data_IF_981698706587
#
_entry.id   IF_981698706587
#
_cell.length_a   1.000
_cell.length_b   1.000
_cell.length_c   1.000
_cell.angle_alpha   90.00
_cell.angle_beta   90.00
_cell.angle_gamma   90.00
#
_symmetry.space_group_name_H-M   'P 1'
#
loop_
_entity.id
_entity.type
_entity.pdbx_description
1 polymer ?
#
# COMPACT_ATOMS: atom_id res chain seq x y z
N UNK A 1 37.08 -45.11 51.35
CA UNK A 1 36.99 -45.37 49.98
C UNK A 1 36.38 -46.21 49.14
N UNK A 2 35.44 -46.33 50.30
CA UNK A 2 33.74 -46.01 49.34
C UNK A 2 32.95 -45.17 49.42
N UNK A 3 32.87 -43.64 50.11
CA UNK A 3 32.66 -41.89 49.85
C UNK A 3 32.69 -41.81 48.86
N UNK A 4 34.22 -41.86 48.47
CA UNK A 4 34.76 -41.06 47.52
C UNK A 4 33.82 -41.76 45.96
N UNK A 5 34.16 -43.21 46.11
CA UNK A 5 33.46 -43.86 44.92
C UNK A 5 31.56 -43.34 44.36
N UNK A 6 31.35 -43.05 45.68
CA UNK A 6 29.63 -42.80 45.88
C UNK A 6 29.60 -41.21 44.84
N UNK A 7 30.52 -40.40 46.07
CA UNK A 7 30.65 -38.91 44.72
C UNK A 7 31.12 -38.60 43.25
N UNK A 8 31.78 -39.59 42.60
CA UNK A 8 32.46 -39.74 42.13
C UNK A 8 31.32 -40.21 41.02
N UNK A 9 30.62 -41.06 41.52
CA UNK A 9 29.43 -41.48 40.74
C UNK A 9 28.37 -40.53 40.00
N UNK A 10 27.79 -39.79 41.26
CA UNK A 10 26.68 -38.71 41.44
C UNK A 10 27.38 -37.71 40.22
N UNK A 11 28.68 -36.84 40.27
CA UNK A 11 29.37 -36.50 39.79
C UNK A 11 29.39 -36.92 37.98
N UNK A 12 29.20 -38.31 37.47
CA UNK A 12 29.39 -38.09 36.29
C UNK A 12 28.05 -38.47 36.03
N UNK A 13 26.54 -38.23 36.37
CA UNK A 13 25.38 -38.52 35.93
C UNK A 13 24.89 -37.50 36.17
N UNK A 14 25.48 -36.32 36.47
CA UNK A 14 24.77 -34.69 36.32
C UNK A 14 25.88 -34.55 35.34
N UNK A 15 26.44 -35.17 34.99
CA UNK A 15 26.95 -34.19 33.19
C UNK A 15 26.51 -35.34 32.51
N UNK A 16 25.85 -36.13 32.47
CA UNK A 16 25.34 -36.84 31.21
C UNK A 16 23.73 -36.25 30.92
N UNK A 17 23.11 -35.19 31.59
CA UNK A 17 22.02 -34.60 31.09
C UNK A 17 22.34 -32.88 30.42
N UNK A 18 23.37 -33.52 28.82
CA UNK A 18 22.87 -32.81 27.58
C UNK A 18 22.51 -33.67 26.83
N UNK A 19 21.05 -33.46 26.84
CA UNK A 19 20.67 -33.90 25.84
C UNK A 19 21.47 -32.99 23.96
N UNK A 20 22.40 -34.15 23.54
CA UNK A 20 22.22 -34.56 22.61
C UNK A 20 21.08 -35.00 21.46
N UNK A 21 20.73 -34.12 21.22
CA UNK A 21 19.05 -34.99 20.26
C UNK A 21 20.25 -35.08 18.89
N UNK A 22 21.09 -35.93 19.06
CA UNK A 22 21.14 -37.01 17.67
C UNK A 22 20.66 -38.24 17.04
N UNK A 23 19.52 -37.90 16.25
CA UNK A 23 18.66 -38.35 15.85
C UNK A 23 19.14 -38.10 14.19
N UNK A 24 19.88 -39.36 13.88
CA UNK A 24 20.52 -39.64 12.88
C UNK A 24 19.54 -39.26 11.39
N UNK A 25 18.99 -38.55 11.13
CA UNK A 25 18.81 -37.72 9.16
C UNK A 25 19.97 -37.51 8.89
N UNK A 26 20.81 -37.72 8.52
CA UNK A 26 21.82 -37.54 7.35
C UNK A 26 22.33 -36.02 7.52
N UNK A 27 23.09 -35.23 7.75
CA UNK A 27 23.83 -33.96 7.14
C UNK A 27 23.96 -34.25 5.76
N UNK A 28 22.65 -34.40 5.07
CA UNK A 28 22.19 -33.65 4.28
C UNK A 28 22.50 -32.05 4.06
N UNK A 29 23.56 -31.36 3.70
CA UNK A 29 23.57 -30.12 2.86
C UNK A 29 22.15 -29.67 2.19
N UNK A 30 21.21 -29.32 3.15
CA UNK A 30 20.23 -29.01 2.93
C UNK A 30 20.52 -27.65 1.70
N UNK A 31 20.63 -28.22 0.52
CA UNK A 31 20.93 -26.87 -0.53
C UNK A 31 19.53 -26.75 -0.51
N UNK A 32 19.12 -25.68 -0.49
CA UNK A 32 17.78 -24.67 -0.57
C UNK A 32 17.27 -25.66 -1.94
N UNK A 33 16.38 -26.35 -2.23
CA UNK A 33 15.99 -27.21 -3.51
C UNK A 33 15.52 -25.19 -4.37
N UNK A 34 14.87 -24.75 -3.68
CA UNK A 34 14.28 -23.21 -3.66
C UNK A 34 15.57 -22.61 -3.97
N UNK A 35 14.59 -21.45 -4.56
CA UNK A 35 15.23 -20.20 -5.22
C UNK A 35 16.31 -19.50 -3.97
N UNK A 36 17.35 -19.52 -4.08
CA UNK A 36 17.86 -18.66 -3.63
C UNK A 36 17.11 -17.39 -3.15
N UNK A 37 17.43 -16.62 -2.33
CA UNK A 37 16.72 -15.23 -1.50
C UNK A 37 17.91 -14.28 -0.84
N UNK A 38 19.40 -15.16 -0.64
CA UNK A 38 19.82 -14.36 0.25
C UNK A 38 20.31 -13.67 -0.58
N UNK A 39 20.77 -12.00 -0.28
CA UNK A 39 21.05 -11.11 -0.55
C UNK A 39 21.11 -9.35 0.47
N UNK A 40 21.15 -8.48 -0.10
CA UNK A 40 20.52 -7.09 0.16
C UNK A 40 19.66 -6.48 -0.84
N UNK A 41 18.23 -5.75 -0.07
CA UNK A 41 17.37 -5.74 -0.91
C UNK A 41 16.90 -4.12 -0.98
N UNK A 42 17.12 -3.51 -2.20
CA UNK A 42 16.41 -2.40 -2.39
C UNK A 42 15.07 -2.43 -3.03
N UNK A 43 14.03 -1.22 -2.18
CA UNK A 43 12.84 -1.07 -3.10
C UNK A 43 13.11 -0.50 -4.42
N UNK A 44 12.25 -0.95 -5.21
CA UNK A 44 12.41 -0.36 -6.61
C UNK A 44 11.35 0.01 -6.95
N UNK A 45 9.99 -0.15 -6.60
CA UNK A 45 8.60 0.71 -6.29
C UNK A 45 7.70 0.35 -4.98
N UNK A 46 6.95 1.08 -4.93
CA UNK A 46 5.94 0.97 -3.94
C UNK A 46 4.49 1.26 -4.49
N UNK A 47 3.90 0.35 -4.28
CA UNK A 47 2.22 0.32 -4.77
C UNK A 47 1.90 1.19 -4.13
N UNK A 48 1.10 2.23 -4.37
CA UNK A 48 0.52 3.68 -3.84
C UNK A 48 -1.15 3.32 -4.43
N UNK A 49 -1.88 4.11 -4.55
CA UNK A 49 -3.21 4.40 -4.31
C UNK A 49 -3.34 4.64 -6.41
N UNK A 50 -4.49 4.35 -6.44
CA UNK A 50 -4.67 4.74 -8.22
C UNK A 50 -4.45 5.83 -8.90
N UNK A 51 -3.48 5.93 -9.95
CA UNK A 51 -4.08 7.13 -10.32
C UNK A 51 -2.35 8.60 -10.10
N UNK A 52 -2.69 8.33 -8.22
CA UNK A 52 -1.82 9.58 -7.73
C UNK A 52 -0.16 9.75 -8.97
N UNK A 53 0.44 8.99 -8.47
CA UNK A 53 1.60 9.37 -9.23
C UNK A 53 1.41 9.70 -10.65
N UNK A 54 0.29 8.65 -11.50
CA UNK A 54 0.53 9.02 -13.25
C UNK A 54 0.15 10.75 -13.22
N UNK A 55 -1.08 11.00 -12.45
CA UNK A 55 -1.58 12.97 -12.14
C UNK A 55 -0.63 13.69 -11.73
N UNK A 56 -0.04 13.43 -10.39
CA UNK A 56 0.41 14.40 -9.67
C UNK A 56 1.88 14.36 -9.28
N UNK A 57 2.92 13.54 -9.80
CA UNK A 57 4.25 13.20 -9.95
C UNK A 57 4.92 13.67 -11.39
N UNK A 58 5.65 14.72 -11.58
CA UNK A 58 6.12 15.35 -12.76
C UNK A 58 7.15 13.94 -13.17
N UNK A 59 6.94 13.70 -14.31
CA UNK A 59 8.10 12.67 -15.12
C UNK A 59 9.54 11.81 -15.05
N UNK A 60 10.30 13.73 -13.97
CA UNK A 60 11.68 13.46 -13.73
C UNK A 60 11.67 12.74 -12.23
N UNK A 61 10.45 12.98 -11.47
CA UNK A 61 10.60 12.25 -10.51
C UNK A 61 9.71 11.26 -9.88
N UNK A 62 9.13 10.30 -11.13
CA UNK A 62 8.36 9.16 -10.56
C UNK A 62 9.48 8.16 -10.41
N UNK A 63 10.56 7.84 -10.39
CA UNK A 63 11.39 7.15 -9.89
C UNK A 63 12.20 7.27 -8.96
N UNK A 64 12.13 8.43 -8.19
CA UNK A 64 12.31 8.76 -7.08
C UNK A 64 11.18 8.65 -5.81
N UNK A 65 10.14 8.99 -6.46
CA UNK A 65 9.18 9.25 -5.94
C UNK A 65 8.70 7.81 -5.26
N UNK A 66 8.95 6.60 -6.47
CA UNK A 66 8.92 4.78 -6.24
C UNK A 66 9.32 4.31 -5.06
N UNK A 67 10.77 5.33 -5.27
CA UNK A 67 11.60 4.55 -3.82
C UNK A 67 11.73 5.38 -2.25
N UNK A 68 11.10 6.77 -2.67
CA UNK A 68 11.02 7.32 -1.50
C UNK A 68 9.80 6.93 -0.35
N UNK A 69 10.55 6.08 0.63
CA UNK A 69 9.45 5.71 2.31
C UNK A 69 8.39 6.83 2.89
N UNK A 70 7.18 6.00 2.82
CA UNK A 70 5.70 6.92 2.83
C UNK A 70 6.24 8.09 4.29
N UNK A 71 6.74 7.51 5.21
CA UNK A 71 7.56 8.76 5.78
C UNK A 71 7.66 10.20 5.61
N UNK A 72 8.57 9.75 4.62
CA UNK A 72 9.36 11.13 4.34
C UNK A 72 8.51 11.46 2.93
N UNK A 73 7.52 11.37 2.09
CA UNK A 73 7.06 11.25 0.55
C UNK A 73 6.30 12.55 1.21
N UNK A 74 5.82 12.85 1.38
CA UNK A 74 4.59 14.18 1.91
C UNK A 74 5.78 15.49 1.83
N UNK A 75 7.00 15.34 2.94
CA UNK A 75 7.49 16.37 2.72
C UNK A 75 8.51 16.70 1.57
N UNK A 76 8.38 15.57 0.73
CA UNK A 76 9.40 15.34 -0.37
C UNK A 76 8.53 16.08 -1.93
N UNK A 77 7.32 15.90 -1.72
CA UNK A 77 6.20 16.04 -3.07
C UNK A 77 5.22 16.54 -3.12
N UNK A 78 4.42 17.12 -1.67
CA UNK A 78 3.50 17.70 -1.67
C UNK A 78 3.24 19.10 -2.43
N UNK A 79 3.94 20.07 -2.22
CA UNK A 79 4.59 21.14 -2.89
C UNK A 79 4.54 21.20 -4.35
N UNK A 80 4.97 19.79 -5.03
CA UNK A 80 5.33 19.49 -6.33
C UNK A 80 3.78 18.99 -6.55
N UNK A 81 2.86 17.91 -6.18
CA UNK A 81 1.64 18.04 -6.12
C UNK A 81 0.25 18.59 -6.37
N UNK A 82 0.79 20.05 -4.86
CA UNK A 82 0.00 21.20 -5.25
C UNK A 82 0.33 22.29 -6.75
N UNK A 83 1.68 22.46 -6.98
CA UNK A 83 1.79 22.80 -8.45
C UNK A 83 1.01 22.16 -9.42
N UNK A 84 1.19 21.33 -9.70
CA UNK A 84 0.47 20.30 -10.56
C UNK A 84 -0.90 20.49 -10.84
N UNK A 85 -1.61 20.29 -9.59
CA UNK A 85 -3.20 19.99 -9.09
C UNK A 85 -3.46 21.66 -9.81
N UNK A 86 -2.77 23.10 -9.17
CA UNK A 86 -3.24 23.93 -9.54
C UNK A 86 -3.64 24.28 -11.33
N UNK A 87 -2.45 23.63 -12.25
CA UNK A 87 -1.89 23.96 -13.59
C UNK A 87 -3.15 22.82 -14.07
N UNK A 88 -3.43 21.91 -13.33
CA UNK A 88 -4.49 20.96 -14.30
C UNK A 88 -5.77 21.34 -14.10
N UNK A 89 -6.28 21.59 -12.66
CA UNK A 89 -7.79 21.80 -12.57
C UNK A 89 -8.48 23.35 -12.15
N UNK A 90 -8.78 23.92 -12.94
CA UNK A 90 -9.75 25.37 -13.06
C UNK A 90 -10.22 25.42 -11.53
N UNK A 91 -11.06 23.92 -11.10
CA UNK A 91 -11.82 24.01 -9.73
C UNK A 91 -11.45 24.28 -8.33
N UNK A 92 -9.36 24.68 -8.89
CA UNK A 92 -8.93 25.05 -7.46
C UNK A 92 -8.51 26.20 -7.53
N UNK A 93 -8.99 27.22 -9.17
CA UNK A 93 -8.39 29.05 -9.00
C UNK A 93 -9.26 29.28 -7.37
N UNK A 94 -8.17 30.61 -7.57
CA UNK A 94 -8.79 31.75 -6.67
C UNK A 94 -8.90 31.30 -5.36
N UNK A 95 -8.86 30.30 -4.80
CA UNK A 95 -9.39 29.94 -3.18
C UNK A 95 -10.76 28.76 -3.77
N UNK A 96 -11.08 27.89 -4.94
CA UNK A 96 -11.74 27.02 -4.69
C UNK A 96 -11.21 25.71 -4.06
N UNK A 97 -12.02 24.65 -3.64
CA UNK A 97 -11.83 23.75 -2.72
C UNK A 97 -12.89 22.51 -3.56
N UNK A 98 -12.46 21.21 -3.42
CA UNK A 98 -13.08 19.62 -3.49
C UNK A 98 -14.43 19.97 -2.25
N UNK A 99 -15.16 18.55 -3.09
CA UNK A 99 -16.31 18.87 -2.27
C UNK A 99 -15.96 17.92 -0.89
N UNK A 100 -14.78 17.44 -0.88
CA UNK A 100 -14.62 17.29 0.57
C UNK A 100 -14.36 18.36 1.56
N UNK A 101 -14.47 19.52 1.15
CA UNK A 101 -14.10 20.77 1.70
C UNK A 101 -12.41 21.03 1.99
N UNK A 102 -11.83 20.37 0.95
CA UNK A 102 -10.16 20.90 0.84
C UNK A 102 -9.85 21.69 0.00
N UNK A 103 -8.76 22.43 -0.02
CA UNK A 103 -8.30 23.26 -0.77
C UNK A 103 -7.40 22.63 -0.99
N UNK A 104 -6.31 23.42 -2.36
CA UNK A 104 -5.45 22.68 -2.79
C UNK A 104 -4.50 22.06 -1.86
N UNK A 105 -4.05 22.57 -0.85
CA UNK A 105 -2.65 22.61 -0.07
C UNK A 105 -3.22 21.10 0.83
N UNK A 106 -4.58 21.30 1.29
CA UNK A 106 -5.26 19.94 2.09
C UNK A 106 -5.43 18.95 1.60
N UNK A 107 -6.03 18.61 -0.13
CA UNK A 107 -5.91 17.62 -0.59
C UNK A 107 -4.69 17.01 -0.88
N UNK A 108 -3.77 17.83 -1.98
CA UNK A 108 -2.72 17.64 -1.83
C UNK A 108 -1.64 16.73 -0.57
N UNK A 109 -1.66 17.24 0.42
CA UNK A 109 -1.45 16.89 1.69
C UNK A 109 -1.66 15.46 1.97
N UNK A 110 -2.77 15.27 1.61
CA UNK A 110 -4.09 13.98 1.60
C UNK A 110 -3.20 13.18 0.42
N UNK A 111 -2.93 13.55 -0.62
CA UNK A 111 -2.22 12.84 -1.62
C UNK A 111 -0.76 12.47 -1.38
N UNK A 112 -0.31 13.34 -0.76
CA UNK A 112 0.90 13.04 -0.99
C UNK A 112 1.82 11.97 -0.30
N UNK A 113 1.53 11.28 0.64
CA UNK A 113 1.53 10.54 1.43
C UNK A 113 1.32 9.23 0.76
N UNK A 114 1.17 8.40 -0.72
CA UNK A 114 0.89 7.37 -1.40
C UNK A 114 0.71 6.14 -0.55
N UNK A 115 -0.50 5.90 0.28
CA UNK A 115 -0.45 4.15 0.74
C UNK A 115 -1.65 3.88 0.43
N UNK A 116 -1.50 2.56 0.27
CA UNK A 116 -2.85 1.84 0.17
C UNK A 116 -3.57 1.28 1.41
N UNK A 117 -4.79 2.05 1.98
CA UNK A 117 -4.98 2.08 3.10
C UNK A 117 -5.93 0.62 2.80
N UNK A 118 -6.35 0.33 4.07
CA UNK A 118 -7.36 -0.92 4.40
C UNK A 118 -8.05 -0.54 5.74
N UNK A 119 -9.35 -0.41 5.54
CA UNK A 119 -10.21 -0.61 7.42
C UNK A 119 -10.01 -1.79 7.67
N UNK A 120 -10.18 -2.12 8.87
CA UNK A 120 -10.01 -3.80 9.64
C UNK A 120 -11.47 -3.65 10.85
N UNK A 121 -12.25 -2.44 10.37
CA UNK A 121 -13.29 -2.73 11.80
C UNK A 121 -14.48 -1.75 10.82
N UNK A 122 -14.09 -1.05 10.12
CA UNK A 122 -14.86 -0.41 9.23
C UNK A 122 -15.65 -0.55 8.04
N UNK A 123 -15.47 0.12 7.10
CA UNK A 123 -16.10 0.19 5.80
C UNK A 123 -14.50 0.48 5.05
N UNK A 124 -14.14 -0.75 3.77
CA UNK A 124 -13.40 -0.86 3.26
C UNK A 124 -13.68 0.08 1.87
N UNK A 125 -13.29 1.33 1.74
CA UNK A 125 -14.18 2.28 -0.10
C UNK A 125 -12.92 3.49 -0.12
N UNK A 126 -12.97 3.46 -1.66
CA UNK A 126 -12.07 5.33 -1.74
C UNK A 126 -13.40 6.04 -1.64
N UNK A 127 -14.43 6.00 -1.53
CA UNK A 127 -15.32 7.19 -1.26
C UNK A 127 -16.90 6.62 -1.50
N UNK A 128 -17.61 6.84 -0.28
CA UNK A 128 -18.98 6.58 -0.44
C UNK A 128 -19.59 7.68 -0.05
N UNK A 129 -19.10 8.91 0.30
CA UNK A 129 -19.96 9.82 0.58
C UNK A 129 -19.87 10.35 2.47
N UNK A 130 -19.30 9.24 2.93
CA UNK A 130 -19.14 9.65 4.22
C UNK A 130 -17.62 9.05 4.66
N UNK A 131 -16.75 7.81 4.09
CA UNK A 131 -15.39 7.24 4.21
C UNK A 131 -14.60 7.95 3.04
N UNK A 132 -13.75 8.08 3.44
CA UNK A 132 -12.73 8.87 2.50
C UNK A 132 -11.35 8.10 2.38
N UNK A 133 -10.74 7.62 1.86
CA UNK A 133 -9.89 6.76 1.00
C UNK A 133 -9.23 5.51 2.26
N UNK A 134 -10.43 5.12 2.92
CA UNK A 134 -10.49 3.72 3.63
C UNK A 134 -9.97 2.34 2.83
N UNK A 135 -9.57 2.38 1.92
CA UNK A 135 -9.19 1.28 0.99
C UNK A 135 -9.91 1.38 -0.29
N UNK A 136 -10.27 0.23 -0.81
CA UNK A 136 -11.19 0.16 -1.78
C UNK A 136 -12.05 -1.24 -1.87
N UNK A 137 -13.22 -1.15 -2.39
CA UNK A 137 -14.15 -1.87 -2.62
C UNK A 137 -13.72 -2.92 -4.17
N UNK A 138 -14.39 -3.65 -4.92
CA UNK A 138 -14.36 -4.01 -6.04
C UNK A 138 -15.59 -3.01 -7.27
N UNK A 139 -16.68 -3.09 -6.42
CA UNK A 139 -17.41 -1.89 -7.13
C UNK A 139 -17.08 -0.44 -7.09
N UNK A 140 -16.05 0.13 -6.59
CA UNK A 140 -15.83 1.33 -6.50
C UNK A 140 -15.09 1.81 -7.79
N UNK A 141 -15.73 3.22 -8.06
CA UNK A 141 -15.87 3.62 -9.38
C UNK A 141 -14.25 4.58 -9.28
N UNK A 142 -13.11 4.27 -9.06
CA UNK A 142 -12.13 4.94 -8.61
C UNK A 142 -11.66 6.27 -9.18
N UNK A 143 -11.46 5.78 -10.74
CA UNK A 143 -11.21 7.15 -11.77
C UNK A 143 -12.18 8.21 -11.51
N UNK A 144 -13.71 7.57 -11.87
CA UNK A 144 -14.43 9.00 -11.59
C UNK A 144 -14.92 9.56 -10.39
N UNK A 145 -14.51 8.83 -8.91
CA UNK A 145 -14.42 9.47 -7.73
C UNK A 145 -13.47 10.42 -8.10
N UNK A 146 -11.83 10.32 -8.23
CA UNK A 146 -10.56 10.83 -8.85
C UNK A 146 -11.15 12.18 -9.58
N UNK A 147 -11.45 12.03 -10.32
CA UNK A 147 -11.89 13.19 -11.42
C UNK A 147 -12.76 14.22 -10.94
N UNK A 148 -14.08 13.70 -10.03
CA UNK A 148 -14.72 14.59 -9.27
C UNK A 148 -14.23 14.91 -8.36
N UNK A 149 -13.09 14.63 -7.60
CA UNK A 149 -12.35 15.52 -6.89
C UNK A 149 -11.11 16.31 -7.18
N UNK A 150 -10.77 16.20 -8.40
CA UNK A 150 -9.68 17.14 -8.51
C UNK A 150 -10.40 18.20 -10.10
N UNK A 151 -11.40 17.78 -10.51
CA UNK A 151 -12.10 18.95 -11.23
C UNK A 151 -13.91 18.98 -11.06
N UNK A 152 -14.56 18.41 -9.95
CA UNK A 152 -16.03 18.62 -9.64
C UNK A 152 -16.37 20.15 -8.80
N UNK A 153 -15.08 21.01 -8.09
CA UNK A 153 -15.21 21.75 -7.13
C UNK A 153 -15.93 21.31 -6.05
N UNK A 154 -16.93 22.11 -5.47
CA UNK A 154 -17.71 21.73 -3.81
C UNK A 154 -18.86 20.88 -3.70
N UNK A 155 -19.27 21.14 -4.98
CA UNK A 155 -20.51 20.26 -5.14
C UNK A 155 -20.89 19.10 -6.47
N UNK A 156 -19.23 18.92 -6.94
CA UNK A 156 -19.41 18.00 -8.29
C UNK A 156 -19.38 18.71 -9.40
N UNK A 157 -20.05 19.75 -9.58
CA UNK A 157 -20.45 20.07 -11.17
C UNK A 157 -20.00 21.01 -11.71
N UNK A 158 -18.57 21.84 -11.19
CA UNK A 158 -17.92 22.84 -11.79
C UNK A 158 -17.65 22.16 -13.03
N UNK A 159 -16.79 21.24 -13.74
CA UNK A 159 -16.48 20.71 -14.69
C UNK A 159 -16.68 19.61 -14.88
N UNK A 160 -18.00 19.18 -15.64
CA UNK A 160 -18.84 18.50 -15.86
C UNK A 160 -17.98 17.17 -17.18
N UNK A 161 -17.62 17.84 -18.11
CA UNK A 161 -16.59 17.70 -19.45
C UNK A 161 -15.26 16.59 -18.54
N UNK A 162 -15.09 17.24 -17.35
CA UNK A 162 -13.47 16.76 -17.19
C UNK A 162 -13.82 15.34 -15.74
N UNK A 163 -15.06 15.42 -15.05
CA UNK A 163 -15.38 14.66 -13.81
C UNK A 163 -15.89 13.63 -13.61
N UNK A 164 -15.76 13.44 -15.17
CA UNK A 164 -16.37 11.61 -15.28
C UNK A 164 -15.67 10.63 -16.16
N UNK A 165 -15.16 9.81 -16.25
CA UNK A 165 -14.25 8.63 -17.35
C UNK A 165 -14.81 8.01 -18.09
N UNK A 166 -16.72 8.05 -18.18
CA UNK A 166 -17.03 7.31 -18.74
C UNK A 166 -16.96 5.73 -19.08
N UNK A 167 -16.79 5.25 -17.74
CA UNK A 167 -16.66 3.86 -17.71
C UNK A 167 -17.56 3.43 -16.48
N UNK A 168 -18.89 3.15 -16.71
CA UNK A 168 -19.71 2.89 -15.43
C UNK A 168 -19.69 1.38 -15.04
N UNK A 169 -19.16 0.22 -15.76
CA UNK A 169 -19.00 -0.61 -15.56
C UNK A 169 -17.90 -2.17 -16.42
N UNK A 170 -17.93 -2.87 -15.32
CA UNK A 170 -16.88 -3.86 -16.03
C UNK A 170 -17.82 -4.53 -17.12
N UNK A 171 -17.29 -5.23 -18.51
CA UNK A 171 -17.60 -6.03 -18.91
C UNK A 171 -18.12 -7.24 -18.20
N UNK A 172 -18.27 -8.08 -17.48
CA UNK A 172 -18.37 -8.96 -17.07
C UNK A 172 -18.32 -9.12 -15.34
N UNK A 173 -19.48 -9.60 -14.99
CA UNK A 173 -19.74 -9.47 -13.43
C UNK A 173 -18.71 -9.72 -12.48
N UNK A 174 -18.51 -9.20 -11.71
CA UNK A 174 -17.66 -9.86 -10.26
C UNK A 174 -18.14 -11.50 -9.64
N UNK A 175 -17.34 -12.32 -9.98
CA UNK A 175 -17.64 -13.66 -9.61
C UNK A 175 -18.24 -13.67 -7.70
N UNK A 176 -19.30 -14.49 -7.33
CA UNK A 176 -19.45 -14.48 -5.89
C UNK A 176 -18.72 -14.88 -5.00
N UNK A 177 -17.26 -14.98 -5.43
CA UNK A 177 -16.37 -16.42 -4.59
C UNK A 177 -14.88 -15.73 -5.14
N UNK A 178 -13.80 -16.04 -4.41
CA UNK A 178 -12.79 -15.88 -4.69
C UNK A 178 -12.16 -16.18 -5.71
N UNK A 179 -11.19 -16.10 -6.82
CA UNK A 179 -10.80 -14.98 -7.30
C UNK A 179 -11.92 -14.00 -7.72
N UNK A 180 -12.36 -12.99 -7.24
CA UNK A 180 -13.44 -12.04 -7.28
C UNK A 180 -13.65 -11.63 -8.57
N UNK A 181 -12.31 -11.55 -9.82
CA UNK A 181 -12.51 -10.71 -10.81
C UNK A 181 -12.68 -11.84 -11.45
N UNK A 182 -13.56 -11.15 -12.94
CA UNK A 182 -14.18 -12.66 -13.77
C UNK A 182 -12.62 -12.61 -14.68
N UNK A 183 -12.70 -13.56 -15.40
CA UNK A 183 -12.00 -13.61 -16.45
C UNK A 183 -11.62 -12.44 -18.15
N UNK A 184 -10.62 -12.59 -18.40
CA UNK A 184 -10.99 -11.64 -19.41
C UNK A 184 -11.70 -12.06 -20.46
N UNK A 185 -12.18 -11.57 -21.29
CA UNK A 185 -13.34 -11.21 -22.28
C UNK A 185 -13.50 -12.73 -23.36
#
# INVERSE_FOLDING_TARGET
>A
MKTIKILSVIAISLLAFNCSNDDNEMDQIITPTGPDFSGTYTQDDQMGRPAVNTVFVSSSSKDMFNVTTPATQSAAFQSMFQTNLLALSPAYADGGMNALGQDAAAFTTLLATDVLGVSLDGTTTFYDGTNVLTGRALADDVITVELLLIFGGEDFTENPGLSNDNVDANDKDFLPSFPYLASPW
#
